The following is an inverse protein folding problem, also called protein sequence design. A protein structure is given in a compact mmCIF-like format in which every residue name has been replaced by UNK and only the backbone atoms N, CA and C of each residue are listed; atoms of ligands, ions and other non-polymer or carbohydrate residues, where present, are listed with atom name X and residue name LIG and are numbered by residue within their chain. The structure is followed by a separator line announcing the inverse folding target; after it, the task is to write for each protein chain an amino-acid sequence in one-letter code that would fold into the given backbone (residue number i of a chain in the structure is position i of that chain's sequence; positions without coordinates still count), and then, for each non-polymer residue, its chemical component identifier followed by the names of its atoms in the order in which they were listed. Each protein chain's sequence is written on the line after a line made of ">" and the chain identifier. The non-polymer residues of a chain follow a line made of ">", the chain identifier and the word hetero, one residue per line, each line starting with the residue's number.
data_IF_902427294427
#
_entry.id   IF_902427294427
#
_cell.length_a   1.000
_cell.length_b   1.000
_cell.length_c   1.000
_cell.angle_alpha   90.00
_cell.angle_beta   90.00
_cell.angle_gamma   90.00
#
_symmetry.space_group_name_H-M   'P 1'
#
loop_
_entity.id
_entity.type
_entity.pdbx_description
1 polymer ?
#
# COMPACT_ATOMS: atom_id res chain seq x y z
N UNK A 1 11.44 16.43 -26.97
CA UNK A 1 11.10 16.41 -25.96
C UNK A 1 11.29 16.63 -24.90
N UNK A 2 10.82 17.81 -24.54
CA UNK A 2 11.35 18.55 -23.08
C UNK A 2 11.60 17.81 -22.15
N UNK A 3 12.76 18.76 -21.88
CA UNK A 3 13.24 17.52 -20.17
C UNK A 3 12.06 17.83 -19.21
N UNK A 4 11.40 18.75 -18.71
CA UNK A 4 9.75 18.75 -18.20
C UNK A 4 9.17 17.09 -18.42
N UNK A 5 8.59 17.09 -19.93
CA UNK A 5 7.79 16.45 -20.28
C UNK A 5 8.39 15.15 -19.88
N UNK A 6 10.03 14.73 -19.97
CA UNK A 6 10.62 13.65 -19.89
C UNK A 6 10.52 13.22 -17.95
N UNK A 7 10.72 13.99 -17.31
CA UNK A 7 10.39 14.18 -16.16
C UNK A 7 8.92 13.63 -15.47
N UNK A 8 7.90 14.14 -16.22
CA UNK A 8 7.00 14.33 -15.16
C UNK A 8 6.36 12.68 -16.19
N UNK A 9 6.87 12.29 -16.85
CA UNK A 9 6.35 10.68 -17.96
C UNK A 9 7.01 9.40 -16.48
N UNK A 10 8.59 10.27 -16.44
CA UNK A 10 8.78 9.27 -15.30
C UNK A 10 8.04 9.20 -14.06
N UNK A 11 7.49 10.32 -14.10
CA UNK A 11 6.98 10.16 -11.99
C UNK A 11 5.56 9.64 -12.33
N UNK A 12 4.86 9.29 -13.41
CA UNK A 12 3.74 8.96 -13.44
C UNK A 12 3.97 7.34 -13.96
N UNK A 13 4.79 6.77 -14.51
CA UNK A 13 5.35 5.78 -14.85
C UNK A 13 5.78 4.79 -13.82
N UNK A 14 6.73 5.58 -12.63
CA UNK A 14 6.67 4.78 -11.11
C UNK A 14 5.22 5.05 -10.62
N UNK A 15 4.49 5.83 -10.68
CA UNK A 15 3.54 6.10 -9.83
C UNK A 15 2.16 5.03 -10.50
N UNK A 16 2.07 4.58 -11.64
CA UNK A 16 1.64 3.50 -12.41
C UNK A 16 2.18 2.29 -11.79
N UNK A 17 3.39 1.66 -11.90
CA UNK A 17 4.03 0.55 -11.73
C UNK A 17 3.96 0.60 -9.83
N UNK A 18 3.99 1.23 -9.06
CA UNK A 18 3.83 1.11 -7.56
C UNK A 18 2.40 0.94 -7.36
N UNK A 19 1.29 0.92 -8.01
CA UNK A 19 -0.41 1.40 -8.05
C UNK A 19 -0.54 -0.52 -8.64
N UNK A 20 0.16 -0.69 -9.72
CA UNK A 20 -0.12 -1.94 -10.12
C UNK A 20 0.36 -3.51 -8.96
N UNK A 21 2.04 -2.86 -8.67
CA UNK A 21 2.52 -3.68 -7.61
C UNK A 21 1.78 -3.81 -6.11
N UNK A 22 1.17 -3.02 -5.95
CA UNK A 22 -0.14 -2.94 -4.79
C UNK A 22 -1.10 -4.20 -5.26
N UNK A 23 -1.66 -3.54 -6.07
CA UNK A 23 -3.20 -4.38 -6.76
C UNK A 23 -2.69 -5.60 -7.19
N UNK A 24 -1.41 -5.90 -7.24
CA UNK A 24 -0.89 -7.35 -7.32
C UNK A 24 -0.46 -8.50 -6.22
N UNK A 25 0.15 -7.42 -5.11
CA UNK A 25 0.01 -7.42 -3.48
C UNK A 25 -1.62 -8.17 -3.05
N UNK A 26 -2.43 -7.51 -3.62
CA UNK A 26 -3.98 -7.66 -2.73
C UNK A 26 -4.46 -9.29 -3.82
N UNK A 27 -3.86 -8.71 -4.99
CA UNK A 27 -4.96 -10.32 -6.01
C UNK A 27 -4.21 -11.38 -5.17
N UNK A 28 -2.64 -11.45 -5.21
CA UNK A 28 -2.12 -12.37 -4.27
C UNK A 28 -2.35 -13.15 -3.14
N UNK A 29 -2.73 -12.28 -2.62
CA UNK A 29 -3.44 -11.89 -1.09
C UNK A 29 -4.76 -13.13 -1.23
N UNK A 30 -5.78 -12.29 -1.91
CA UNK A 30 -7.17 -12.70 -2.08
C UNK A 30 -6.84 -14.89 -2.32
N UNK A 31 -5.99 -15.07 -3.64
CA UNK A 31 -5.67 -16.13 -4.11
C UNK A 31 -4.98 -16.79 -3.14
N UNK A 32 -4.17 -16.40 -2.23
CA UNK A 32 -3.72 -17.24 -1.01
C UNK A 32 -5.01 -17.41 -0.63
N UNK A 33 -6.15 -16.28 0.10
CA UNK A 33 -6.70 -16.94 0.96
C UNK A 33 -7.55 -18.10 0.68
N UNK A 34 -8.16 -17.39 -0.55
CA UNK A 34 -9.13 -18.68 -1.81
C UNK A 34 -8.29 -20.23 -1.31
N UNK A 35 -6.85 -20.27 -2.09
CA UNK A 35 -6.36 -21.16 -1.77
C UNK A 35 -6.34 -22.06 -0.25
N UNK A 36 -5.84 -21.15 0.47
CA UNK A 36 -5.96 -21.83 1.92
C UNK A 36 -7.68 -22.42 2.35
N UNK A 37 -8.41 -21.86 2.34
CA UNK A 37 -9.66 -22.03 2.25
C UNK A 37 -10.53 -23.35 1.50
N UNK A 38 -9.81 -24.02 0.24
CA UNK A 38 -10.27 -24.45 -0.65
C UNK A 38 -8.86 -25.76 -0.18
N UNK A 39 -7.96 -25.83 0.47
CA UNK A 39 -7.63 -26.92 0.53
C UNK A 39 -7.74 -27.20 2.14
N UNK A 40 -8.07 -25.99 3.28
CA UNK A 40 -7.89 -26.48 4.90
C UNK A 40 -9.57 -27.20 4.73
N UNK A 41 -10.61 -27.02 3.94
CA UNK A 41 -11.73 -27.08 3.96
C UNK A 41 -12.83 -26.34 5.35
N UNK A 42 -14.24 -27.13 5.78
CA UNK A 42 -14.82 -27.18 6.81
C UNK A 42 -14.02 -27.58 8.01
N UNK A 43 -14.16 -26.89 9.22
CA UNK A 43 -13.75 -27.76 10.38
C UNK A 43 -14.81 -29.10 10.50
N UNK A 44 -14.24 -30.29 10.60
CA UNK A 44 -14.70 -31.54 10.89
C UNK A 44 -15.47 -31.17 11.81
N UNK A 45 -17.03 -31.81 11.98
CA UNK A 45 -17.86 -31.85 13.31
C UNK A 45 -18.09 -32.49 14.37
N UNK A 46 -17.83 -31.98 14.92
CA UNK A 46 -17.59 -32.87 16.81
C UNK A 46 -18.83 -32.92 17.43
N UNK A 47 -19.70 -32.80 16.69
CA UNK A 47 -21.16 -32.59 18.04
C UNK A 47 -21.58 -34.05 17.35
N UNK A 48 -21.96 -34.63 19.13
CA UNK A 48 -22.51 -35.68 18.61
C UNK A 48 -22.01 -37.49 17.77
N UNK A 49 -20.28 -37.11 17.84
CA UNK A 49 -19.39 -38.14 17.34
C UNK A 49 -18.73 -39.03 18.60
N UNK A 50 -18.85 -40.74 18.55
CA UNK A 50 -18.59 -41.32 19.83
C UNK A 50 -16.74 -41.12 19.92
N UNK A 51 -16.19 -41.94 20.62
CA UNK A 51 -14.81 -41.78 20.95
C UNK A 51 -13.85 -42.57 19.53
N UNK A 52 -14.52 -43.85 18.92
CA UNK A 52 -13.93 -44.63 18.26
C UNK A 52 -13.67 -43.67 16.72
N UNK A 53 -14.45 -43.02 16.41
CA UNK A 53 -14.53 -41.52 15.53
C UNK A 53 -13.95 -40.27 15.74
N UNK A 54 -13.77 -39.99 16.73
CA UNK A 54 -12.80 -38.90 17.37
C UNK A 54 -11.43 -39.29 17.62
N UNK A 55 -11.06 -40.70 17.55
CA UNK A 55 -9.47 -41.53 17.42
C UNK A 55 -9.32 -41.46 16.07
N UNK A 56 -10.54 -41.86 15.27
CA UNK A 56 -10.25 -42.35 13.57
C UNK A 56 -9.77 -40.69 13.13
N UNK A 57 -10.36 -39.48 13.65
CA UNK A 57 -10.49 -38.28 12.85
C UNK A 57 -8.58 -37.87 13.22
N UNK A 58 -8.39 -38.26 14.42
CA UNK A 58 -7.11 -37.53 15.63
C UNK A 58 -5.89 -38.45 14.30
N UNK A 59 -5.96 -39.79 13.92
CA UNK A 59 -4.93 -40.28 13.44
C UNK A 59 -5.33 -40.00 11.53
N UNK A 60 -6.49 -39.32 11.05
CA UNK A 60 -6.44 -38.74 9.77
C UNK A 60 -5.93 -37.37 9.80
N UNK A 61 -5.80 -36.52 11.06
CA UNK A 61 -5.29 -35.24 10.87
C UNK A 61 -4.02 -35.41 10.59
N UNK A 62 -2.94 -36.59 11.68
CA UNK A 62 -1.69 -36.76 11.98
C UNK A 62 -1.27 -37.19 10.82
N UNK A 63 -2.00 -38.32 9.84
CA UNK A 63 -1.24 -38.49 8.66
C UNK A 63 -1.00 -37.72 7.81
N UNK A 64 -2.39 -36.79 7.59
CA UNK A 64 -1.80 -35.50 6.61
C UNK A 64 -1.21 -34.34 6.71
N UNK A 65 -1.15 -34.45 8.22
CA UNK A 65 0.34 -33.41 8.75
C UNK A 65 1.50 -34.01 8.23
N UNK A 66 1.89 -35.25 8.56
CA UNK A 66 3.13 -35.72 8.23
C UNK A 66 3.28 -35.43 6.78
N UNK A 67 2.78 -35.85 6.12
CA UNK A 67 2.67 -35.68 4.84
C UNK A 67 2.85 -34.41 4.21
N UNK A 68 1.69 -33.18 4.70
CA UNK A 68 2.36 -31.92 4.49
C UNK A 68 3.30 -31.43 4.77
N UNK A 69 4.14 -31.82 5.69
CA UNK A 69 5.58 -31.30 6.34
C UNK A 69 6.67 -31.89 5.37
N UNK A 70 6.18 -33.57 4.90
CA UNK A 70 7.31 -33.93 3.98
C UNK A 70 7.34 -32.79 2.84
N UNK A 71 6.04 -32.89 2.28
CA UNK A 71 6.10 -31.42 0.91
C UNK A 71 6.16 -30.49 1.16
N UNK A 72 6.49 -29.33 2.29
CA UNK A 72 6.98 -28.43 2.68
C UNK A 72 8.81 -28.55 2.79
N UNK A 73 9.03 -29.56 3.15
CA UNK A 73 10.32 -29.46 3.33
C UNK A 73 11.22 -29.38 2.32
N UNK A 74 9.98 -30.23 0.68
CA UNK A 74 10.65 -30.47 -0.23
C UNK A 74 10.98 -29.44 -0.93
N UNK A 75 9.37 -28.23 -0.78
CA UNK A 75 9.05 -26.93 -1.09
C UNK A 75 10.40 -25.76 -1.07
N UNK A 76 10.78 -25.79 0.57
CA UNK A 76 11.76 -24.80 1.52
C UNK A 76 13.05 -25.25 0.54
N UNK A 77 13.46 -26.40 0.61
CA UNK A 77 14.68 -26.99 0.14
C UNK A 77 14.91 -25.68 -1.37
N UNK A 78 13.87 -26.51 -1.87
CA UNK A 78 13.62 -25.88 -3.38
C UNK A 78 14.22 -24.49 -3.59
N UNK A 79 13.72 -23.38 -2.40
CA UNK A 79 13.30 -22.22 -2.42
C UNK A 79 14.88 -21.66 -1.69
N UNK A 80 15.48 -22.31 -0.64
CA UNK A 80 16.58 -21.84 -0.93
C UNK A 80 17.62 -22.37 -1.53
N UNK A 81 17.58 -23.14 -2.11
CA UNK A 81 18.21 -23.52 -3.56
C UNK A 81 18.35 -22.73 -4.72
N UNK A 82 17.31 -22.04 -4.53
CA UNK A 82 16.97 -20.61 -5.59
C UNK A 82 17.49 -19.77 -5.42
N UNK A 83 17.47 -19.37 -4.05
CA UNK A 83 18.18 -17.79 -2.78
C UNK A 83 19.32 -18.06 -3.24
N UNK A 84 20.11 -19.11 -3.00
CA UNK A 84 21.31 -19.24 -3.20
C UNK A 84 21.97 -18.96 -4.63
N UNK A 85 20.92 -19.49 -5.55
CA UNK A 85 21.88 -19.51 -6.73
C UNK A 85 21.73 -17.80 -7.23
N UNK A 86 20.57 -17.38 -6.80
CA UNK A 86 20.13 -15.60 -7.11
C UNK A 86 21.61 -15.31 -6.49
N UNK A 87 21.91 -15.31 -5.08
CA UNK A 87 22.59 -14.87 -4.35
C UNK A 87 24.47 -14.90 -5.14
N UNK A 88 24.76 -16.37 -5.80
CA UNK A 88 26.03 -16.04 -6.25
C UNK A 88 25.55 -15.78 -8.16
N UNK A 89 24.58 -15.40 -8.52
CA UNK A 89 24.83 -14.49 -9.68
C UNK A 89 24.44 -13.29 -9.27
N UNK A 90 24.16 -12.84 -8.66
CA UNK A 90 24.47 -11.26 -8.04
C UNK A 90 25.53 -11.17 -7.39
N UNK A 91 26.44 -11.82 -6.79
CA UNK A 91 27.75 -11.92 -6.66
C UNK A 91 28.70 -11.91 -8.03
N UNK A 92 28.30 -12.65 -8.99
CA UNK A 92 28.91 -12.39 -10.36
C UNK A 92 28.71 -11.03 -11.12
N UNK A 93 27.48 -10.97 -10.92
CA UNK A 93 27.00 -9.60 -12.24
C UNK A 93 27.53 -8.27 -11.34
N UNK A 94 27.89 -8.29 -9.89
CA UNK A 94 28.56 -7.27 -9.11
C UNK A 94 29.65 -7.16 -9.30
N UNK A 95 30.73 -8.43 -9.74
CA UNK A 95 32.18 -8.77 -9.85
C UNK A 95 32.46 -7.73 -11.60
N UNK A 96 31.68 -8.34 -12.28
CA UNK A 96 31.53 -8.16 -13.47
C UNK A 96 30.78 -6.67 -13.52
N UNK A 97 30.47 -5.91 -13.09
CA UNK A 97 30.21 -4.47 -12.93
C UNK A 97 31.29 -3.91 -12.53
N UNK A 98 32.41 -4.76 -11.70
CA UNK A 98 33.74 -3.67 -10.83
C UNK A 98 33.28 -3.72 -9.53
N UNK A 99 34.24 -4.23 -8.53
CA UNK A 99 33.82 -4.08 -7.15
C UNK A 99 34.12 -2.48 -6.88
N UNK A 100 34.41 -1.28 -7.45
CA UNK A 100 35.03 -0.17 -7.18
C UNK A 100 34.10 0.61 -8.72
N UNK A 101 33.02 0.53 -8.31
CA UNK A 101 32.04 1.93 -9.15
C UNK A 101 32.24 2.91 -7.81
N UNK A 102 33.08 3.70 -8.97
CA UNK A 102 33.57 4.94 -7.76
C UNK A 102 32.49 5.92 -7.96
N UNK A 103 31.57 5.76 -6.85
CA UNK A 103 30.11 6.86 -6.91
C UNK A 103 30.61 8.21 -7.40
N UNK A 104 30.47 8.53 -8.29
CA UNK A 104 30.61 10.17 -9.03
C UNK A 104 30.68 10.96 -8.37
N UNK A 105 31.40 11.50 -7.42
CA UNK A 105 31.42 12.47 -6.37
C UNK A 105 30.83 13.81 -6.52
N UNK A 106 29.55 13.90 -6.57
CA UNK A 106 28.86 15.36 -6.80
C UNK A 106 28.82 15.65 -5.87
N UNK A 107 29.54 17.66 -6.15
CA UNK A 107 29.30 18.44 -5.00
C UNK A 107 28.27 18.97 -4.45
N UNK A 108 28.00 18.31 -3.27
CA UNK A 108 26.91 18.63 -2.16
C UNK A 108 27.11 19.55 -1.56
N UNK A 109 26.77 20.70 -1.69
CA UNK A 109 26.72 21.87 -0.94
C UNK A 109 25.83 21.38 0.30
N UNK A 110 26.44 21.40 1.73
CA UNK A 110 26.19 21.37 2.81
C UNK A 110 24.89 22.51 3.26
N UNK A 111 24.80 23.61 2.01
CA UNK A 111 24.08 25.18 2.37
C UNK A 111 23.10 24.50 1.51
N UNK A 112 23.21 23.78 0.62
CA UNK A 112 21.88 23.80 -0.40
C UNK A 112 20.93 22.81 -0.13
N UNK A 113 21.45 21.40 0.77
CA UNK A 113 20.65 20.33 1.26
C UNK A 113 19.98 20.73 2.66
N UNK A 114 20.33 21.50 3.43
CA UNK A 114 20.19 22.48 4.79
C UNK A 114 19.03 23.22 3.96
N UNK A 115 18.96 23.90 3.23
CA UNK A 115 17.94 25.05 2.99
C UNK A 115 16.94 24.22 2.42
N UNK A 116 17.30 23.66 1.61
CA UNK A 116 16.30 22.53 0.84
C UNK A 116 14.95 21.62 1.79
N UNK A 117 16.25 21.24 2.70
CA UNK A 117 14.92 20.18 3.95
C UNK A 117 14.19 21.51 4.39
N UNK A 118 14.74 22.64 5.43
CA UNK A 118 14.40 23.67 5.65
C UNK A 118 13.29 24.29 5.17
N UNK A 119 13.30 24.08 3.80
CA UNK A 119 12.31 24.82 3.02
C UNK A 119 11.16 23.72 2.84
N UNK A 120 11.68 22.61 2.28
CA UNK A 120 10.23 21.48 2.20
C UNK A 120 9.99 20.82 3.69
N UNK A 121 10.65 21.40 4.65
CA UNK A 121 9.82 21.16 6.05
C UNK A 121 8.89 22.38 6.61
N UNK A 122 9.28 23.72 6.10
CA UNK A 122 8.79 24.95 5.83
C UNK A 122 7.33 24.88 5.23
N UNK A 123 7.32 24.34 3.71
CA UNK A 123 6.57 23.90 2.82
C UNK A 123 5.83 22.75 3.15
N UNK A 124 5.78 21.93 3.43
CA UNK A 124 5.19 20.82 4.37
C UNK A 124 4.13 21.31 5.76
N UNK A 125 4.77 21.77 6.25
CA UNK A 125 4.34 22.85 7.75
C UNK A 125 2.99 24.16 6.64
N UNK A 126 3.48 24.57 5.75
CA UNK A 126 3.00 25.46 5.22
C UNK A 126 2.35 24.65 4.43
N UNK A 127 1.61 23.22 3.95
CA UNK A 127 0.66 23.02 3.87
C UNK A 127 -0.67 22.84 4.95
N UNK A 128 -0.27 24.12 5.66
CA UNK A 128 -1.64 24.87 5.87
C UNK A 128 -2.29 25.31 4.05
N UNK A 129 -2.83 23.80 3.77
CA UNK A 129 -4.12 24.50 2.63
C UNK A 129 -4.18 25.57 2.47
N UNK A 130 -3.96 26.48 1.48
CA UNK A 130 -4.61 28.08 1.12
C UNK A 130 -6.22 27.96 1.25
N UNK A 131 -6.22 26.88 0.85
CA UNK A 131 -7.63 26.57 0.62
C UNK A 131 -8.79 26.56 1.82
N UNK A 132 -7.75 26.26 3.03
CA UNK A 132 -8.65 26.56 4.36
C UNK A 132 -8.21 27.40 5.07
N UNK A 133 -7.70 28.65 4.80
CA UNK A 133 -7.86 30.16 5.15
C UNK A 133 -8.68 30.85 3.70
N UNK A 134 -9.35 30.48 2.85
CA UNK A 134 -9.81 31.02 2.36
C UNK A 134 -11.38 31.01 2.56
N UNK A 135 -12.31 32.20 3.26
CA UNK A 135 -13.36 31.88 3.60
C UNK A 135 -14.60 31.46 1.78
N UNK A 136 -14.34 30.02 2.10
CA UNK A 136 -15.33 29.83 1.45
C UNK A 136 -16.79 30.45 1.30
N UNK A 137 -17.08 31.15 0.21
CA UNK A 137 -18.44 31.62 0.09
C UNK A 137 -19.28 30.56 -0.36
N UNK A 138 -19.89 30.14 0.78
CA UNK A 138 -21.11 29.48 0.51
C UNK A 138 -22.29 29.95 -0.45
N UNK A 139 -22.84 29.18 -1.39
CA UNK A 139 -23.62 29.74 -2.44
C UNK A 139 -25.15 30.94 -1.98
N UNK A 140 -24.87 31.82 -0.89
CA UNK A 140 -25.98 31.89 0.28
C UNK A 140 -25.64 33.71 0.45
N UNK A 141 -24.07 34.46 -0.37
CA UNK A 141 -24.07 35.82 -0.10
C UNK A 141 -23.41 36.20 -1.55
N UNK A 142 -24.64 36.67 -2.06
CA UNK A 142 -24.19 38.03 -2.94
C UNK A 142 -23.96 37.53 -4.65
N UNK A 143 -24.93 36.26 -5.17
CA UNK A 143 -25.47 36.66 -6.58
C UNK A 143 -26.36 35.20 -6.12
N UNK A 144 -27.55 35.18 -5.85
CA UNK A 144 -28.60 34.04 -6.41
C UNK A 144 -29.97 35.70 -7.67
N UNK A 145 -29.88 35.23 -8.34
CA UNK A 145 -30.96 35.62 -9.44
C UNK A 145 -32.55 35.58 -8.44
N UNK A 146 -33.13 37.03 -8.45
CA UNK A 146 -34.30 37.04 -8.28
C UNK A 146 -35.50 36.05 -8.61
N UNK A 147 -35.68 34.94 -7.70
CA UNK A 147 -36.78 34.07 -8.12
C UNK A 147 -36.70 32.98 -7.06
N UNK A 148 -38.17 33.30 -6.82
CA UNK A 148 -38.03 31.73 -5.43
C UNK A 148 -36.85 31.62 -3.91
N UNK A 149 -37.79 32.98 -3.23
CA UNK A 149 -37.88 32.73 -1.68
C UNK A 149 -39.12 32.91 -1.25
N UNK A 150 -40.39 32.60 -0.90
CA UNK A 150 -41.43 32.40 -0.04
C UNK A 150 -41.13 33.07 0.89
N UNK A 151 -41.14 34.14 1.15
CA UNK A 151 -41.50 35.17 2.45
C UNK A 151 -42.53 34.51 3.88
N UNK A 152 -41.29 34.60 4.89
CA UNK A 152 -41.92 34.29 6.07
C UNK A 152 -40.92 35.09 7.12
N UNK A 153 -41.77 36.10 7.68
CA UNK A 153 -40.91 37.45 8.75
C UNK A 153 -40.91 37.05 9.93
N UNK A 154 -39.19 36.57 10.51
CA UNK A 154 -39.48 37.13 11.18
C UNK A 154 -38.92 38.28 11.97
N UNK A 155 -39.30 38.89 13.08
CA UNK A 155 -39.56 40.24 13.29
C UNK A 155 -38.27 40.61 13.96
N UNK A 156 -37.03 41.51 13.38
CA UNK A 156 -35.87 42.14 14.35
C UNK A 156 -36.03 42.46 15.77
N UNK A 157 -35.10 42.05 16.60
CA UNK A 157 -35.02 42.24 18.03
C UNK A 157 -35.17 43.26 18.69
N UNK A 158 -35.41 44.10 17.79
CA UNK A 158 -35.51 45.79 18.23
C UNK A 158 -36.83 45.93 18.14
N UNK A 159 -37.71 45.33 17.61
CA UNK A 159 -39.09 45.29 17.81
C UNK A 159 -40.10 45.30 19.29
N UNK A 160 -39.00 44.39 20.01
CA UNK A 160 -39.46 44.26 21.66
C UNK A 160 -39.18 45.24 22.38
N UNK A 161 -39.88 46.22 22.86
CA UNK A 161 -39.93 46.97 23.83
C UNK A 161 -41.33 47.47 24.07
#
# INVERSE_FOLDING_TARGET
>A
MTPARKKKLRTLLRKKAAEELKKEQERKAEERRRTINERCGPSKNLDGINEAELMQICKEYHDRIAKLESEKFDMEFDSRHKEYKINELNMQVNDLRGKFIKPPLKKVSRFEYGKFEKLMRAAKKADHSFRANLKSVGPSTKFKLDEDVKEKPEKPEWAAK
#
